data_IF_738926053632
#
_entry.id   IF_738926053632
#
_cell.length_a   1.000
_cell.length_b   1.000
_cell.length_c   1.000
_cell.angle_alpha   90.00
_cell.angle_beta   90.00
_cell.angle_gamma   90.00
#
_symmetry.space_group_name_H-M   'P 1'
#
loop_
_entity.id
_entity.type
_entity.pdbx_description
1 polymer ?
#
# COMPACT_ATOMS: atom_id res chain seq x y z
N UNK A 1 27.85 -7.34 -82.65
CA UNK A 1 28.17 -8.60 -81.70
C UNK A 1 27.12 -8.13 -80.22
N UNK A 2 27.03 -9.81 -80.21
CA UNK A 2 25.52 -9.83 -79.19
C UNK A 2 26.31 -9.74 -77.59
N UNK A 3 26.04 -8.49 -76.79
CA UNK A 3 26.64 -8.58 -75.31
C UNK A 3 26.33 -9.60 -74.55
N UNK A 4 27.36 -10.69 -74.29
CA UNK A 4 27.00 -11.41 -73.40
C UNK A 4 27.65 -11.34 -72.20
N UNK A 5 27.72 -10.18 -72.24
CA UNK A 5 27.98 -9.49 -70.56
C UNK A 5 26.80 -9.09 -69.52
N UNK A 6 25.93 -8.93 -70.11
CA UNK A 6 24.59 -7.99 -69.75
C UNK A 6 23.89 -9.15 -68.64
N UNK A 7 23.91 -10.55 -68.69
CA UNK A 7 23.62 -10.88 -67.89
C UNK A 7 24.21 -11.15 -66.71
N UNK A 8 25.70 -11.56 -66.38
CA UNK A 8 26.66 -11.38 -65.45
C UNK A 8 26.49 -9.72 -64.71
N UNK A 9 26.33 -9.11 -65.86
CA UNK A 9 26.21 -7.55 -64.85
C UNK A 9 25.00 -7.41 -64.11
N UNK A 10 23.83 -8.36 -64.71
CA UNK A 10 22.58 -7.90 -63.55
C UNK A 10 22.84 -8.96 -62.56
N UNK A 11 23.28 -10.06 -62.49
CA UNK A 11 23.42 -11.14 -61.64
C UNK A 11 24.56 -10.90 -60.34
N UNK A 12 25.43 -9.82 -60.36
CA UNK A 12 26.53 -8.93 -59.52
C UNK A 12 25.92 -8.12 -58.58
N UNK A 13 24.91 -7.48 -59.09
CA UNK A 13 24.30 -6.42 -59.18
C UNK A 13 23.35 -6.77 -58.08
N UNK A 14 22.57 -7.65 -58.29
CA UNK A 14 21.56 -8.54 -57.47
C UNK A 14 22.10 -8.75 -56.16
N UNK A 15 23.62 -9.42 -56.61
CA UNK A 15 24.37 -10.24 -55.07
C UNK A 15 24.78 -9.13 -54.13
N UNK A 16 25.36 -7.46 -54.96
CA UNK A 16 25.37 -6.56 -54.15
C UNK A 16 24.62 -6.29 -53.10
N UNK A 17 23.17 -5.87 -53.97
CA UNK A 17 21.96 -5.27 -53.32
C UNK A 17 21.87 -5.90 -51.97
N UNK A 18 21.22 -7.76 -52.39
CA UNK A 18 21.36 -8.18 -51.34
C UNK A 18 22.07 -8.58 -50.25
N UNK A 19 23.81 -8.35 -50.52
CA UNK A 19 24.53 -8.38 -49.41
C UNK A 19 24.50 -6.63 -49.05
N UNK A 20 24.26 -5.80 -49.33
CA UNK A 20 23.99 -4.56 -48.73
C UNK A 20 22.69 -4.43 -48.00
N UNK A 21 21.73 -4.93 -48.27
CA UNK A 21 20.63 -5.04 -47.39
C UNK A 21 20.78 -5.98 -46.22
N UNK A 22 21.58 -6.86 -46.72
CA UNK A 22 21.74 -8.30 -45.22
C UNK A 22 22.80 -7.01 -44.19
N UNK A 23 23.59 -6.34 -44.65
CA UNK A 23 24.33 -5.31 -44.03
C UNK A 23 24.19 -4.49 -43.36
N UNK A 24 22.82 -3.51 -44.06
CA UNK A 24 21.62 -2.64 -44.04
C UNK A 24 20.95 -3.19 -42.62
N UNK A 25 20.40 -4.30 -42.49
CA UNK A 25 19.45 -5.13 -41.48
C UNK A 25 20.62 -5.83 -40.39
N UNK A 26 21.41 -5.63 -40.54
CA UNK A 26 22.63 -6.05 -39.15
C UNK A 26 22.83 -4.96 -38.61
N UNK A 27 23.34 -3.88 -39.19
CA UNK A 27 23.77 -2.81 -38.87
C UNK A 27 22.67 -1.37 -38.29
N UNK A 28 21.22 -1.83 -38.55
CA UNK A 28 19.81 -1.19 -37.96
C UNK A 28 20.01 -2.01 -36.82
N UNK A 29 20.79 -1.11 -35.59
CA UNK A 29 19.69 -1.88 -33.99
C UNK A 29 18.24 -2.00 -34.63
N UNK A 30 17.88 -2.93 -33.91
CA UNK A 30 16.43 -2.99 -33.82
C UNK A 30 16.38 -2.14 -32.89
N UNK A 31 15.95 -1.05 -33.20
CA UNK A 31 14.99 -0.18 -32.11
C UNK A 31 14.17 -1.53 -31.50
N UNK A 32 14.22 -2.21 -30.87
CA UNK A 32 13.60 -2.06 -29.36
C UNK A 32 12.71 -0.96 -29.34
N UNK A 33 11.49 -1.04 -29.78
CA UNK A 33 10.40 0.44 -29.39
C UNK A 33 10.71 0.06 -28.22
N UNK A 34 11.23 1.03 -27.11
CA UNK A 34 11.46 1.53 -25.84
C UNK A 34 10.12 1.04 -25.51
N UNK A 35 9.29 0.31 -24.82
CA UNK A 35 7.59 -0.19 -24.72
C UNK A 35 7.85 0.99 -23.75
N UNK A 36 7.26 2.09 -24.05
CA UNK A 36 7.47 3.56 -22.97
C UNK A 36 6.90 3.07 -21.98
N UNK A 37 7.84 2.91 -20.66
CA UNK A 37 8.00 2.37 -19.24
C UNK A 37 6.84 3.23 -19.22
N UNK A 38 5.51 4.22 -19.44
CA UNK A 38 4.47 4.69 -18.41
C UNK A 38 3.97 4.06 -17.17
N UNK A 39 4.74 4.70 -16.26
CA UNK A 39 4.20 4.50 -14.83
C UNK A 39 2.37 4.80 -14.96
N UNK A 40 1.33 3.78 -14.57
CA UNK A 40 0.55 3.46 -14.18
C UNK A 40 -0.14 5.01 -13.44
N UNK A 41 -1.21 5.71 -13.60
CA UNK A 41 -1.51 6.89 -13.06
C UNK A 41 -1.78 6.09 -11.63
N UNK A 42 -1.97 6.27 -10.90
CA UNK A 42 -2.76 6.19 -9.31
C UNK A 42 -3.30 7.07 -8.98
N UNK A 43 -4.86 7.16 -8.52
CA UNK A 43 -5.37 7.65 -7.74
C UNK A 43 -5.44 7.39 -6.21
N UNK A 44 -4.82 8.29 -5.44
CA UNK A 44 -4.32 8.27 -4.05
C UNK A 44 -5.58 9.16 -3.23
N UNK A 45 -6.41 8.34 -2.16
CA UNK A 45 -7.39 9.00 -1.64
C UNK A 45 -7.22 8.89 -0.03
N UNK A 46 -6.88 9.36 0.89
CA UNK A 46 -6.96 9.75 2.35
C UNK A 46 -8.04 10.09 2.81
N UNK A 47 -9.52 9.57 3.59
CA UNK A 47 -10.40 10.02 3.96
C UNK A 47 -11.38 10.51 2.68
N UNK A 48 -11.26 10.56 1.90
CA UNK A 48 -12.21 11.16 0.89
C UNK A 48 -11.20 11.93 -0.31
N UNK A 49 -10.19 12.51 0.30
CA UNK A 49 -9.32 13.26 -0.37
C UNK A 49 -7.85 13.87 -1.12
N UNK A 50 -8.35 13.65 -2.47
CA UNK A 50 -6.96 13.18 -2.82
C UNK A 50 -5.65 13.67 -2.50
N UNK A 51 -4.36 12.88 -2.46
CA UNK A 51 -3.44 12.83 -2.17
C UNK A 51 -2.05 13.33 -3.40
N UNK A 52 -1.29 14.18 -2.97
CA UNK A 52 -0.53 14.12 -4.17
C UNK A 52 1.33 13.32 -3.57
N UNK A 53 1.56 12.57 -4.65
CA UNK A 53 2.52 11.55 -4.38
C UNK A 53 3.08 11.37 -5.72
N UNK A 54 4.46 10.88 -5.55
CA UNK A 54 5.41 10.51 -6.15
C UNK A 54 5.66 9.00 -6.69
N UNK A 55 5.50 8.95 -8.37
CA UNK A 55 5.72 7.79 -8.96
C UNK A 55 7.16 7.54 -9.38
N UNK A 56 7.50 6.27 -9.15
CA UNK A 56 8.96 6.07 -9.83
C UNK A 56 9.90 4.71 -9.12
N UNK A 57 10.76 4.46 -9.44
CA UNK A 57 11.69 3.42 -8.97
C UNK A 57 11.69 3.73 -7.56
N UNK A 58 11.80 2.93 -6.65
CA UNK A 58 12.10 2.80 -5.27
C UNK A 58 12.98 1.52 -4.43
N UNK A 59 13.62 2.05 -3.69
CA UNK A 59 14.62 1.11 -3.25
C UNK A 59 14.32 1.36 -1.79
N UNK A 60 14.29 0.26 -0.40
CA UNK A 60 14.26 -0.05 0.59
C UNK A 60 15.85 0.64 0.97
N UNK A 61 16.03 1.38 1.83
CA UNK A 61 17.39 1.88 2.57
C UNK A 61 18.00 1.19 3.69
N UNK A 62 18.86 0.17 3.57
CA UNK A 62 19.91 -0.26 4.68
C UNK A 62 20.42 0.79 5.77
N UNK A 63 20.44 2.11 5.35
CA UNK A 63 21.08 3.54 5.67
C UNK A 63 20.60 4.78 4.99
N UNK A 64 19.00 5.46 4.67
CA UNK A 64 18.87 6.25 4.76
C UNK A 64 19.46 7.14 3.55
N UNK A 65 19.31 6.92 2.24
CA UNK A 65 19.45 7.07 1.00
C UNK A 65 18.39 6.76 0.02
N UNK A 66 17.13 6.66 -0.16
CA UNK A 66 15.98 6.24 -1.06
C UNK A 66 15.64 7.74 -2.26
N UNK A 67 16.11 7.60 -3.00
CA UNK A 67 15.36 8.02 -4.17
C UNK A 67 14.49 7.89 -4.95
N UNK A 68 13.01 8.27 -5.14
CA UNK A 68 12.28 8.25 -6.65
C UNK A 68 12.54 8.97 -6.86
N UNK A 69 13.24 8.82 -8.31
CA UNK A 69 13.54 9.11 -9.79
C UNK A 69 12.41 9.93 -10.36
N UNK A 70 11.97 11.20 -9.74
CA UNK A 70 11.02 11.92 -10.66
C UNK A 70 11.04 11.74 -11.81
N UNK A 71 10.41 11.19 -12.51
CA UNK A 71 10.12 11.72 -13.82
C UNK A 71 9.09 12.45 -14.33
N UNK A 72 8.18 13.37 -13.84
CA UNK A 72 7.25 14.65 -13.91
C UNK A 72 8.33 15.77 -14.54
N UNK A 73 7.97 16.64 -15.06
CA UNK A 73 8.68 17.70 -16.29
C UNK A 73 7.90 18.84 -15.89
N UNK A 74 7.97 19.63 -14.69
CA UNK A 74 9.27 20.02 -13.97
C UNK A 74 8.55 19.11 -12.81
N UNK A 75 10.32 18.22 -11.73
CA UNK A 75 10.47 17.42 -11.17
C UNK A 75 9.72 18.23 -9.64
N UNK A 76 8.94 17.51 -9.07
CA UNK A 76 8.48 17.77 -7.85
C UNK A 76 9.60 16.99 -6.86
N UNK A 77 10.61 17.45 -6.01
CA UNK A 77 11.25 16.53 -5.45
C UNK A 77 10.45 15.94 -3.99
N UNK A 78 10.70 14.86 -3.73
CA UNK A 78 10.11 14.20 -2.59
C UNK A 78 9.83 14.71 -1.47
N UNK A 79 11.23 15.60 -1.24
CA UNK A 79 11.49 16.73 -0.05
C UNK A 79 10.20 17.76 -0.24
N UNK A 80 10.36 17.74 -1.25
CA UNK A 80 8.99 19.23 -1.62
C UNK A 80 7.44 18.90 -1.31
N UNK A 81 7.33 17.29 -1.27
CA UNK A 81 5.64 16.96 -0.73
C UNK A 81 5.77 17.23 0.71
N UNK A 82 4.73 18.39 1.03
CA UNK A 82 4.45 18.29 2.28
C UNK A 82 3.85 16.96 2.90
N UNK A 83 3.89 16.57 4.08
CA UNK A 83 3.39 15.49 4.96
C UNK A 83 1.70 15.44 4.87
N UNK A 84 1.27 14.79 4.42
CA UNK A 84 -0.31 14.61 4.44
C UNK A 84 -0.49 14.09 6.62
N UNK A 85 -1.68 14.98 6.39
CA UNK A 85 -2.03 14.73 7.72
C UNK A 85 -3.36 14.27 7.54
N UNK A 86 -3.26 12.96 8.69
CA UNK A 86 -4.16 11.77 8.89
C UNK A 86 -4.41 11.84 10.20
N UNK A 87 -5.60 11.58 9.92
CA UNK A 87 -6.35 10.63 11.81
C UNK A 87 -5.71 9.36 12.08
N UNK A 88 -5.88 8.85 13.22
CA UNK A 88 -5.61 7.25 13.08
C UNK A 88 -6.81 6.87 12.66
N UNK A 89 -6.69 5.50 12.02
CA UNK A 89 -8.10 4.56 11.34
C UNK A 89 -8.36 5.35 10.22
N UNK A 90 -7.97 6.50 9.96
CA UNK A 90 -8.33 7.11 8.67
C UNK A 90 -8.10 5.92 7.51
N UNK A 91 -9.18 5.76 6.99
CA UNK A 91 -9.49 4.73 5.68
C UNK A 91 -8.58 5.71 4.20
N UNK A 92 -7.16 4.99 3.61
CA UNK A 92 -7.07 5.49 2.32
C UNK A 92 -6.97 4.17 1.35
N UNK A 93 -7.43 4.96 0.04
CA UNK A 93 -7.87 3.80 -1.31
C UNK A 93 -6.81 4.20 -2.44
N UNK A 94 -6.35 3.06 -3.01
CA UNK A 94 -5.74 3.31 -4.05
C UNK A 94 -6.37 2.66 -5.35
N UNK A 95 -6.46 3.49 -6.04
CA UNK A 95 -7.47 3.06 -7.45
C UNK A 95 -6.53 3.04 -8.35
N UNK A 96 -6.39 2.56 -9.52
CA UNK A 96 -6.05 2.69 -10.59
C UNK A 96 -6.77 2.27 -12.06
N UNK A 97 -6.98 2.87 -13.07
CA UNK A 97 -7.57 2.58 -13.97
C UNK A 97 -7.99 0.92 -14.72
N UNK A 98 -8.90 0.45 -14.83
CA UNK A 98 -9.09 -1.33 -15.28
C UNK A 98 -7.82 -1.68 -16.56
N UNK A 99 -7.28 -0.29 -17.53
CA UNK A 99 -6.65 -0.33 -18.69
C UNK A 99 -5.46 -0.73 -18.32
N UNK A 100 -4.96 -0.10 -16.75
CA UNK A 100 -3.64 -0.21 -15.80
C UNK A 100 -3.04 -1.69 -15.91
N UNK A 101 -3.95 -2.47 -15.78
CA UNK A 101 -3.63 -3.76 -15.90
C UNK A 101 -2.82 -4.22 -14.65
N UNK A 102 -2.83 -3.78 -13.49
CA UNK A 102 -2.47 -3.89 -12.07
C UNK A 102 -3.41 -5.06 -11.94
N UNK A 103 -2.35 -6.20 -11.16
CA UNK A 103 -2.79 -7.39 -10.68
C UNK A 103 -2.85 -7.59 -8.73
N UNK A 104 -1.80 -6.78 -8.23
CA UNK A 104 -1.31 -6.49 -6.92
C UNK A 104 -0.88 -5.11 -6.42
N UNK A 105 -1.40 -5.02 -4.90
CA UNK A 105 -1.19 -3.98 -4.58
C UNK A 105 -0.77 -3.91 -3.11
N UNK A 106 0.17 -3.73 -2.96
CA UNK A 106 0.66 -3.37 -1.40
C UNK A 106 1.58 -2.15 -0.98
N UNK A 107 1.06 -1.84 0.09
CA UNK A 107 1.45 -0.42 1.18
C UNK A 107 2.31 -1.34 2.13
N UNK A 108 3.16 -0.56 2.32
CA UNK A 108 4.33 -0.24 3.31
C UNK A 108 4.10 1.22 4.23
N UNK A 109 4.57 0.96 5.26
CA UNK A 109 5.01 2.46 5.96
C UNK A 109 6.06 2.52 6.84
N UNK A 110 6.98 3.50 6.20
CA UNK A 110 8.53 3.39 6.75
C UNK A 110 8.26 3.91 8.32
N UNK A 111 9.67 2.79 8.76
CA UNK A 111 9.76 3.65 10.48
C UNK A 111 11.24 4.44 10.59
N UNK A 112 10.50 5.37 11.15
CA UNK A 112 11.77 5.84 10.88
C UNK A 112 12.34 7.14 9.88
N UNK A 113 13.32 6.97 8.93
CA UNK A 113 14.15 7.52 8.31
C UNK A 113 14.55 6.37 7.03
N UNK A 114 13.35 6.07 6.61
CA UNK A 114 13.15 4.66 5.57
C UNK A 114 13.39 3.37 5.78
N UNK A 115 13.39 3.11 6.89
CA UNK A 115 13.66 1.53 7.21
C UNK A 115 12.66 0.66 7.16
N UNK A 116 12.44 -0.50 6.17
CA UNK A 116 11.22 -1.29 6.35
C UNK A 116 10.44 -1.39 7.51
N UNK A 117 9.11 -1.42 7.32
CA UNK A 117 8.19 -1.60 8.35
C UNK A 117 8.40 -3.00 8.29
N UNK A 118 7.52 -3.61 9.54
CA UNK A 118 7.72 -5.21 10.00
C UNK A 118 6.59 -5.87 9.28
N UNK A 119 5.89 -5.43 8.44
CA UNK A 119 4.92 -6.19 7.12
C UNK A 119 4.27 -4.61 6.11
N UNK A 120 3.48 -5.04 4.67
CA UNK A 120 2.71 -4.31 4.27
C UNK A 120 1.25 -4.10 5.14
N UNK A 121 0.80 -3.25 5.15
CA UNK A 121 -0.71 -3.10 5.52
C UNK A 121 -1.40 -4.36 5.17
N UNK A 122 -2.24 -4.62 5.82
CA UNK A 122 -3.36 -5.83 5.12
C UNK A 122 -4.27 -5.07 4.74
N UNK A 123 -4.78 -5.88 3.31
CA UNK A 123 -5.91 -4.95 2.24
C UNK A 123 -7.20 -5.66 3.08
N UNK A 124 -8.07 -4.56 3.26
CA UNK A 124 -8.86 -4.45 4.17
C UNK A 124 -10.12 -5.27 3.14
N UNK A 125 -10.61 -4.57 1.77
CA UNK A 125 -11.39 -4.58 0.48
C UNK A 125 -11.01 -4.09 -0.10
N UNK A 126 -11.10 -4.25 -1.72
CA UNK A 126 -10.89 -3.01 -2.52
C UNK A 126 -9.91 -2.10 -2.74
N UNK A 127 -8.99 -2.15 -2.26
CA UNK A 127 -7.19 -1.61 -2.02
C UNK A 127 -7.83 -0.79 -1.14
N UNK A 128 -8.24 -0.71 0.19
CA UNK A 128 -8.53 0.21 1.08
C UNK A 128 -7.60 -0.90 2.32
N UNK A 129 -6.79 0.48 2.47
CA UNK A 129 -5.61 0.37 4.33
C UNK A 129 -6.55 1.30 4.95
N UNK A 130 -6.14 0.62 6.31
CA UNK A 130 -6.76 1.09 7.22
C UNK A 130 -5.23 1.82 8.10
N UNK A 131 -5.01 3.10 8.35
CA UNK A 131 -4.26 3.52 9.35
C UNK A 131 -3.83 3.48 10.54
N UNK A 132 -3.10 2.56 11.05
CA UNK A 132 -2.67 2.27 12.81
C UNK A 132 -2.83 3.61 13.23
N UNK A 133 -3.10 3.18 14.58
CA UNK A 133 -2.98 4.62 15.73
C UNK A 133 -1.45 4.59 16.22
N UNK A 134 -0.48 5.55 15.35
CA UNK A 134 0.88 5.76 15.52
C UNK A 134 0.68 6.88 15.16
N UNK A 135 0.94 8.00 15.92
CA UNK A 135 1.14 9.36 15.79
C UNK A 135 3.30 9.60 15.19
N UNK A 136 3.32 10.28 14.43
CA UNK A 136 4.86 10.75 13.92
C UNK A 136 4.64 10.60 13.07
N UNK A 137 5.88 11.51 11.86
CA UNK A 137 6.12 11.33 10.07
C UNK A 137 6.68 9.78 9.78
N UNK A 138 6.15 9.66 8.91
CA UNK A 138 6.46 8.57 8.20
C UNK A 138 6.04 8.47 6.96
N UNK A 139 6.85 7.63 5.44
CA UNK A 139 6.35 7.46 4.21
C UNK A 139 5.78 6.17 3.88
N UNK A 140 4.65 6.61 3.22
CA UNK A 140 3.73 5.35 2.79
C UNK A 140 4.36 5.22 1.44
N UNK A 141 4.30 4.02 1.43
CA UNK A 141 5.33 2.98 0.17
C UNK A 141 4.12 2.20 -0.34
N UNK A 142 3.77 2.79 -2.00
CA UNK A 142 2.70 1.77 -2.16
C UNK A 142 3.70 0.90 -3.80
N UNK A 143 3.48 -0.27 -3.57
CA UNK A 143 4.15 -1.04 -4.76
C UNK A 143 2.69 -2.04 -5.54
N UNK A 144 3.11 -1.14 -6.76
CA UNK A 144 1.70 -1.90 -7.74
C UNK A 144 2.30 -2.93 -8.81
N UNK A 145 1.71 -4.19 -8.78
CA UNK A 145 2.58 -5.18 -10.08
C UNK A 145 1.90 -4.94 -11.35
N UNK A 146 1.95 -5.15 -12.21
CA UNK A 146 1.58 -5.60 -13.79
C UNK A 146 2.31 -6.96 -14.07
N UNK A 147 1.81 -7.82 -13.97
CA UNK A 147 2.46 -8.90 -14.41
C UNK A 147 4.14 -8.91 -13.63
N UNK A 148 5.46 -9.20 -14.47
CA UNK A 148 6.49 -8.97 -13.73
C UNK A 148 7.18 -7.37 -13.54
N UNK A 149 6.46 -6.80 -14.10
CA UNK A 149 6.30 -5.19 -13.77
C UNK A 149 6.00 -4.75 -12.24
N UNK A 150 7.26 -4.00 -11.48
CA UNK A 150 6.59 -2.98 -10.36
C UNK A 150 6.67 -1.79 -10.57
N UNK A 151 5.88 -1.09 -10.31
CA UNK A 151 5.88 0.52 -10.05
C UNK A 151 6.01 0.95 -8.44
N UNK A 152 6.40 1.95 -8.46
CA UNK A 152 6.32 2.23 -6.95
C UNK A 152 5.72 3.94 -6.43
N UNK A 153 4.71 4.12 -5.79
CA UNK A 153 4.32 5.20 -5.55
C UNK A 153 4.71 5.79 -4.11
N UNK A 154 4.86 6.91 -3.70
CA UNK A 154 5.24 7.24 -2.70
C UNK A 154 5.19 8.55 -1.78
N UNK A 155 4.41 8.97 -0.85
CA UNK A 155 3.82 10.03 0.06
C UNK A 155 4.58 10.62 1.83
N UNK A 156 4.44 11.91 2.01
CA UNK A 156 4.90 11.56 3.64
C UNK A 156 3.82 11.82 4.14
N UNK A 157 3.85 11.11 5.28
CA UNK A 157 2.14 11.21 5.96
C UNK A 157 2.71 11.57 7.20
N UNK A 158 1.91 12.74 8.08
CA UNK A 158 2.01 12.71 9.51
C UNK A 158 0.14 12.23 10.27
N UNK A 159 0.86 11.82 11.13
CA UNK A 159 -0.25 11.49 12.31
C UNK A 159 0.09 12.27 13.14
N UNK A 160 -0.73 13.18 13.74
CA UNK A 160 -0.05 14.51 14.45
C UNK A 160 -0.73 13.81 16.17
N UNK A 161 -1.49 13.57 16.41
CA UNK A 161 -1.62 12.75 17.10
C UNK A 161 -2.70 10.90 17.65
N UNK A 162 -1.67 10.55 18.82
CA UNK A 162 -2.77 9.27 19.04
C UNK A 162 -4.25 9.09 19.37
N UNK A 163 -4.98 8.81 18.66
CA UNK A 163 -6.55 7.96 19.52
C UNK A 163 -6.64 7.73 20.29
N UNK A 164 -6.93 8.19 21.45
CA UNK A 164 -7.28 7.75 22.76
C UNK A 164 -7.92 6.58 23.01
N UNK A 165 -8.39 5.88 23.99
CA UNK A 165 -9.41 4.78 24.42
C UNK A 165 -10.82 5.72 24.25
N UNK A 166 -11.38 7.16 24.72
CA UNK A 166 -12.34 7.69 24.52
C UNK A 166 -13.05 7.55 23.04
N UNK A 167 -11.80 7.89 22.05
CA UNK A 167 -12.03 7.34 20.44
C UNK A 167 -11.82 5.97 19.61
N UNK A 168 -12.08 5.39 20.67
CA UNK A 168 -12.18 3.92 20.54
C UNK A 168 -14.22 3.21 20.47
N UNK A 169 -14.81 4.20 21.37
CA UNK A 169 -15.93 4.13 21.98
C UNK A 169 -16.74 4.28 20.93
N UNK A 170 -18.04 3.58 20.92
CA UNK A 170 -18.94 3.51 19.59
C UNK A 170 -19.91 5.10 19.56
N UNK A 171 -20.21 5.48 18.32
CA UNK A 171 -20.13 6.81 17.95
C UNK A 171 -21.81 7.27 18.54
N UNK A 172 -22.38 6.19 18.82
CA UNK A 172 -24.03 6.31 18.99
C UNK A 172 -24.55 5.44 19.94
N UNK A 173 -25.78 5.67 20.60
CA UNK A 173 -26.09 5.13 21.65
C UNK A 173 -26.70 3.60 21.48
N UNK A 174 -26.34 2.28 22.04
CA UNK A 174 -27.08 1.17 21.65
C UNK A 174 -25.99 -0.15 20.48
N UNK A 175 -25.11 0.95 20.48
CA UNK A 175 -23.75 0.28 19.78
C UNK A 175 -23.02 0.07 20.54
N UNK A 176 -22.14 -1.16 19.77
CA UNK A 176 -20.64 -1.00 19.98
C UNK A 176 -19.44 -1.40 19.56
N UNK A 177 -18.31 -0.78 19.61
CA UNK A 177 -17.34 -0.85 19.01
C UNK A 177 -16.02 -1.43 19.85
N UNK A 178 -15.52 -2.58 18.99
CA UNK A 178 -14.59 -3.42 19.09
C UNK A 178 -12.89 -3.34 18.79
N UNK A 179 -12.01 -3.52 19.20
CA UNK A 179 -10.77 -3.68 19.15
C UNK A 179 -9.70 -4.91 19.79
N UNK A 180 -9.01 -5.38 18.65
CA UNK A 180 -8.16 -6.65 18.61
C UNK A 180 -6.62 -5.86 18.33
N UNK A 181 -5.73 -6.40 19.42
CA UNK A 181 -4.52 -6.15 19.15
C UNK A 181 -3.77 -7.43 19.23
N UNK A 182 -2.65 -8.14 17.89
CA UNK A 182 -2.79 -9.36 17.62
C UNK A 182 -1.02 -9.28 17.44
N UNK A 183 -0.72 -10.51 17.68
CA UNK A 183 1.14 -10.44 16.79
C UNK A 183 0.80 -11.02 15.59
N UNK A 184 2.44 -10.79 14.97
CA UNK A 184 2.40 -10.67 13.28
C UNK A 184 1.84 -12.55 13.47
N UNK A 185 2.87 -13.68 14.16
CA UNK A 185 2.63 -14.64 13.67
C UNK A 185 1.30 -15.28 14.08
N UNK A 186 0.20 -14.32 14.51
CA UNK A 186 -0.92 -15.58 14.85
C UNK A 186 -1.72 -14.97 13.53
N UNK A 187 -1.54 -15.82 12.53
CA UNK A 187 -2.86 -16.25 11.61
C UNK A 187 -4.63 -15.97 11.89
N UNK A 188 -4.51 -14.53 11.97
CA UNK A 188 -6.14 -14.44 12.27
C UNK A 188 -6.62 -14.00 10.79
N UNK A 189 -7.89 -14.93 10.72
CA UNK A 189 -9.02 -14.32 9.66
C UNK A 189 -9.48 -12.92 9.85
N UNK A 190 -9.23 -11.73 8.88
CA UNK A 190 -9.70 -10.33 9.37
C UNK A 190 -11.20 -10.05 10.07
N UNK A 191 -11.56 -10.49 10.95
CA UNK A 191 -12.93 -10.86 11.32
C UNK A 191 -13.68 -10.10 11.96
N UNK A 192 -13.09 -8.53 12.00
CA UNK A 192 -13.43 -6.87 12.33
C UNK A 192 -13.92 -6.67 11.18
N UNK A 193 -13.85 -7.05 10.33
CA UNK A 193 -14.93 -6.74 8.99
C UNK A 193 -16.16 -7.44 9.10
N UNK A 194 -16.02 -8.86 9.44
CA UNK A 194 -17.18 -10.07 9.27
C UNK A 194 -18.28 -9.20 10.62
N UNK A 195 -17.64 -8.20 11.45
CA UNK A 195 -18.50 -7.67 12.36
C UNK A 195 -19.06 -6.16 12.71
N UNK A 196 -18.26 -5.50 11.83
CA UNK A 196 -18.49 -4.40 11.26
C UNK A 196 -20.51 -4.59 10.60
N UNK A 197 -20.01 -5.48 10.04
CA UNK A 197 -21.90 -5.84 8.89
C UNK A 197 -22.90 -6.65 10.44
N UNK A 198 -22.49 -6.54 11.88
CA UNK A 198 -23.21 -6.72 12.68
C UNK A 198 -24.19 -6.05 12.58
N UNK A 199 -25.39 -5.89 12.97
CA UNK A 199 -26.53 -4.91 13.36
C UNK A 199 -25.98 -3.96 14.99
N UNK A 200 -25.16 -3.93 15.32
CA UNK A 200 -24.49 -3.84 16.88
C UNK A 200 -23.49 -3.17 16.71
N UNK A 201 -22.44 -3.70 15.96
CA UNK A 201 -21.08 -3.18 15.80
C UNK A 201 -20.70 -2.59 14.61
N UNK A 202 -20.45 -1.21 15.00
CA UNK A 202 -20.53 -0.22 13.88
C UNK A 202 -19.18 -0.10 13.49
N UNK A 203 -17.89 -0.10 14.98
CA UNK A 203 -17.04 0.19 14.60
C UNK A 203 -15.82 -1.11 14.96
N UNK A 204 -14.97 -1.55 14.26
CA UNK A 204 -14.31 -2.79 14.97
C UNK A 204 -12.55 -2.22 13.82
N UNK A 205 -11.92 -2.71 15.11
CA UNK A 205 -10.15 -2.16 14.63
C UNK A 205 -9.63 -3.99 14.49
N UNK A 206 -8.95 -4.48 14.10
CA UNK A 206 -8.05 -5.14 14.34
C UNK A 206 -6.46 -5.11 14.14
N UNK A 207 -5.85 -5.02 14.80
CA UNK A 207 -4.38 -4.36 14.81
C UNK A 207 -3.24 -5.28 15.13
N UNK A 208 -2.50 -5.00 14.05
CA UNK A 208 -1.22 -6.04 14.12
C UNK A 208 -0.27 -5.48 15.24
N UNK A 209 0.15 -5.34 16.33
CA UNK A 209 1.34 -5.20 17.11
C UNK A 209 2.94 -6.34 17.11
N UNK A 210 3.59 -5.44 17.12
CA UNK A 210 4.99 -6.28 17.60
C UNK A 210 5.19 -6.67 18.53
N UNK A 211 4.74 -6.04 19.81
CA UNK A 211 5.27 -6.38 21.15
C UNK A 211 3.66 -5.75 22.17
N UNK A 212 3.98 -6.54 23.32
CA UNK A 212 3.48 -6.06 24.01
C UNK A 212 3.46 -4.35 25.28
N UNK A 213 4.76 -3.62 24.57
CA UNK A 213 4.55 -2.54 24.62
C UNK A 213 4.68 -1.67 23.83
N UNK A 214 4.88 -1.92 21.85
CA UNK A 214 4.08 -1.85 21.06
C UNK A 214 2.48 -1.06 21.71
N UNK A 215 1.82 -2.50 21.83
CA UNK A 215 0.34 -2.22 22.49
C UNK A 215 0.06 -1.07 23.53
N UNK A 216 0.53 -1.09 24.48
CA UNK A 216 0.71 0.02 25.31
C UNK A 216 1.19 1.32 25.37
N UNK A 217 2.05 1.13 24.29
CA UNK A 217 2.34 3.14 24.12
C UNK A 217 1.15 3.24 22.97
N UNK A 218 0.45 2.24 21.87
CA UNK A 218 -0.72 3.18 21.19
C UNK A 218 -1.90 2.81 22.13
N UNK A 219 -1.99 2.57 22.93
CA UNK A 219 -3.38 2.48 23.45
C UNK A 219 -2.92 2.56 25.50
N UNK A 220 -1.97 3.85 25.66
CA UNK A 220 -1.68 3.78 27.09
C UNK A 220 -3.02 3.98 28.03
N UNK A 221 -3.70 3.93 28.11
CA UNK A 221 -5.04 4.66 28.84
C UNK A 221 -5.83 2.67 28.90
N UNK A 222 -5.06 2.01 27.89
CA UNK A 222 -5.89 0.81 28.35
C UNK A 222 -4.48 -0.33 29.01
N UNK A 223 -5.55 -0.76 29.97
CA UNK A 223 -4.83 -2.12 30.39
C UNK A 223 -4.50 -3.15 30.01
N UNK A 224 -3.31 -2.68 28.83
CA UNK A 224 -3.21 -4.57 28.50
C UNK A 224 -2.14 -5.27 29.44
N UNK A 225 -2.44 -6.42 29.48
CA UNK A 225 -1.11 -7.51 29.99
C UNK A 225 -0.85 -8.29 29.67
N UNK A 226 -1.54 -8.96 28.28
CA UNK A 226 -1.03 -9.45 26.95
C UNK A 226 -1.40 -9.52 25.94
N UNK A 227 -0.86 -10.54 24.67
CA UNK A 227 -1.80 -10.35 23.37
C UNK A 227 -1.59 -12.11 23.15
N UNK A 228 -3.35 -12.36 22.16
CA UNK A 228 -3.72 -11.37 21.73
C UNK A 228 -4.47 -10.79 22.56
N UNK A 229 -5.47 -9.57 22.63
CA UNK A 229 -6.37 -8.50 23.38
C UNK A 229 -7.56 -8.07 22.70
N UNK A 230 -8.31 -8.62 23.37
CA UNK A 230 -9.91 -8.29 23.20
C UNK A 230 -10.64 -6.82 23.84
N UNK A 231 -10.79 -5.98 23.10
CA UNK A 231 -11.97 -5.31 23.84
C UNK A 231 -13.71 -4.95 23.05
N UNK A 232 -14.26 -4.69 24.44
CA UNK A 232 -15.71 -4.06 23.52
C UNK A 232 -15.78 -3.05 24.32
N UNK A 233 -16.58 -2.26 23.81
CA UNK A 233 -16.95 -0.56 23.75
C UNK A 233 -18.46 -0.38 23.82
N UNK A 234 -18.46 0.33 24.15
CA UNK A 234 -19.81 0.73 23.98
C UNK A 234 -19.47 2.30 23.77
N UNK A 235 -20.82 3.00 23.71
CA UNK A 235 -20.74 4.46 23.75
C UNK A 235 -20.21 5.27 24.74
N UNK A 236 -19.91 5.07 26.43
CA UNK A 236 -19.59 5.31 27.14
C UNK A 236 -18.27 4.85 27.79
N UNK A 237 -18.33 3.48 27.63
CA UNK A 237 -16.86 3.44 28.55
C UNK A 237 -16.75 2.03 27.60
N UNK A 238 -15.63 1.34 28.20
CA UNK A 238 -15.43 -0.37 28.08
C UNK A 238 -16.02 -1.26 29.17
N UNK A 239 -16.67 -2.24 27.74
CA UNK A 239 -17.27 -3.11 28.79
C UNK A 239 -16.66 -4.37 28.99
N UNK A 240 -15.80 -4.73 27.95
CA UNK A 240 -15.23 -6.09 28.61
C UNK A 240 -13.69 -6.22 27.89
N UNK A 241 -13.25 -7.45 28.24
CA UNK A 241 -11.56 -7.16 27.94
C UNK A 241 -11.10 -8.67 27.75
N UNK A 242 -10.88 -8.91 27.09
CA UNK A 242 -10.17 -10.67 27.33
C UNK A 242 -9.11 -10.58 26.10
N UNK A 243 -8.30 -11.72 26.68
CA UNK A 243 -6.90 -12.24 25.60
C UNK A 243 -7.67 -14.00 25.12
N UNK A 244 -8.84 -14.15 25.19
CA UNK A 244 -9.52 -15.51 24.67
C UNK A 244 -10.11 -14.61 23.50
N UNK A 245 -10.43 -15.15 22.13
CA UNK A 245 -10.99 -15.21 21.26
C UNK A 245 -12.37 -15.70 21.47
N UNK A 246 -12.62 -16.89 21.75
CA UNK A 246 -14.24 -17.43 21.90
C UNK A 246 -14.96 -16.65 22.99
N UNK A 247 -14.39 -16.43 23.92
CA UNK A 247 -14.42 -15.80 25.22
C UNK A 247 -15.06 -14.01 24.65
N UNK A 248 -14.39 -13.37 23.53
CA UNK A 248 -14.21 -12.47 23.15
C UNK A 248 -15.83 -12.41 22.56
N UNK A 249 -15.80 -13.41 21.74
CA UNK A 249 -17.38 -13.32 20.67
C UNK A 249 -18.35 -13.95 21.36
N UNK A 250 -18.41 -14.73 22.41
CA UNK A 250 -18.91 -14.89 23.57
C UNK A 250 -19.89 -14.03 23.95
N UNK A 251 -18.89 -12.65 24.28
CA UNK A 251 -19.51 -11.46 25.03
C UNK A 251 -19.77 -10.98 24.26
N UNK A 252 -19.25 -10.40 23.12
CA UNK A 252 -19.71 -10.12 21.96
C UNK A 252 -21.55 -10.19 22.08
N UNK A 253 -21.87 -11.15 21.79
CA UNK A 253 -23.42 -11.46 21.30
C UNK A 253 -23.88 -11.46 22.57
N UNK A 254 -24.12 -11.14 23.97
CA UNK A 254 -24.30 -10.54 25.34
C UNK A 254 -24.48 -9.41 25.37
N UNK A 255 -23.10 -8.40 25.06
CA UNK A 255 -23.29 -7.22 24.93
C UNK A 255 -24.26 -6.51 23.71
N UNK A 256 -24.15 -7.02 22.78
CA UNK A 256 -25.38 -6.33 21.54
C UNK A 256 -26.94 -6.36 22.32
N UNK A 257 -27.11 -5.38 21.85
CA UNK A 257 -28.50 -4.84 22.83
C UNK A 257 -29.89 -5.61 21.88
#
# INVERSE_FOLDING_TARGET
>A
MKNKWLPYGIVLLAILMIFTMDKFRTLLPEQQEESSFSIPEAQITIAGQEVLHKSGTFAWVEKGTGPVVDQDEPPILFHDLLPVSAKPFSKMMVAFSEEAGINTISVYRSRGDLEMGSQPFETIFDNTYTFNNVAGLSTVIIQASRGDQVYHYTFPLIIEELVTYQGQLAEEQGYLAVLELYKPEAQQENWALEQVNNQYVHKAHSLQVNSLEEARRKFSDLKIDALPYYAIFNHERLLYESNNREDFFKMLKIAAP
#
